data_IF_566880113163
#
_entry.id   IF_566880113163
#
_cell.length_a   1.000
_cell.length_b   1.000
_cell.length_c   1.000
_cell.angle_alpha   90.00
_cell.angle_beta   90.00
_cell.angle_gamma   90.00
#
_symmetry.space_group_name_H-M   'P 1'
#
loop_
_entity.id
_entity.type
_entity.pdbx_description
1 polymer ?
#
# COMPACT_ATOMS: atom_id res chain seq x y z
N UNK A 1 2.68 3.02 7.67
CA UNK A 1 1.92 2.63 6.19
C UNK A 1 2.22 4.00 5.43
N UNK A 2 2.28 5.09 5.90
CA UNK A 2 2.01 6.85 5.05
C UNK A 2 3.54 7.09 4.78
N UNK A 3 4.28 6.41 5.79
CA UNK A 3 5.50 7.27 5.66
C UNK A 3 6.68 6.96 4.62
N UNK A 4 7.73 7.14 3.71
CA UNK A 4 8.23 6.31 2.71
C UNK A 4 8.75 5.40 3.39
N UNK A 5 9.61 4.15 2.28
CA UNK A 5 9.15 3.00 2.85
C UNK A 5 10.48 2.59 3.67
N UNK A 6 11.24 3.26 3.85
CA UNK A 6 12.56 3.09 5.07
C UNK A 6 11.89 2.74 6.25
N UNK A 7 11.29 4.20 6.22
CA UNK A 7 10.49 3.99 7.43
C UNK A 7 9.25 3.53 8.00
N UNK A 8 8.47 3.39 6.99
CA UNK A 8 7.15 2.64 7.03
C UNK A 8 8.02 1.03 7.68
N UNK A 9 8.87 0.38 7.14
CA UNK A 9 9.12 -0.65 6.86
C UNK A 9 9.67 -0.95 8.72
N UNK A 10 10.84 -0.05 9.39
CA UNK A 10 11.00 0.15 10.38
C UNK A 10 10.30 0.01 11.65
N UNK A 11 8.91 0.56 11.24
CA UNK A 11 7.88 0.85 12.17
C UNK A 11 7.25 -0.68 12.24
N UNK A 12 6.51 -1.28 10.83
CA UNK A 12 6.11 -2.39 10.99
C UNK A 12 6.78 -3.55 11.81
N UNK A 13 7.96 -3.54 11.20
CA UNK A 13 8.84 -4.38 11.87
C UNK A 13 8.59 -4.07 13.50
N UNK A 14 8.62 -2.83 14.31
CA UNK A 14 8.90 -2.98 15.82
C UNK A 14 7.65 -3.61 16.07
N UNK A 15 6.47 -3.24 15.77
CA UNK A 15 4.92 -3.25 15.94
C UNK A 15 4.72 -5.06 15.96
N UNK A 16 5.22 -5.60 14.71
CA UNK A 16 5.30 -7.14 14.71
C UNK A 16 6.46 -7.72 15.69
N UNK A 17 7.54 -6.86 16.39
CA UNK A 17 8.01 -7.87 17.51
C UNK A 17 7.31 -7.56 18.88
N UNK A 18 6.61 -6.67 18.93
CA UNK A 18 5.94 -6.30 20.01
C UNK A 18 4.44 -7.50 19.93
N UNK A 19 4.10 -7.62 18.76
CA UNK A 19 3.04 -8.85 18.52
C UNK A 19 4.03 -10.10 19.18
N UNK A 20 5.23 -10.38 18.77
CA UNK A 20 5.98 -12.02 18.97
C UNK A 20 5.86 -11.75 20.31
N UNK A 21 6.57 -11.11 21.14
CA UNK A 21 6.74 -10.67 22.35
C UNK A 21 5.59 -10.67 23.02
N UNK A 22 4.68 -10.35 22.87
CA UNK A 22 3.27 -10.67 23.67
C UNK A 22 2.60 -12.33 23.54
N UNK A 23 2.68 -12.79 22.43
CA UNK A 23 2.68 -14.18 21.67
C UNK A 23 3.70 -15.15 22.69
N UNK A 24 4.39 -15.08 23.15
CA UNK A 24 6.00 -15.69 23.94
C UNK A 24 5.33 -15.36 25.42
N UNK A 25 5.03 -14.41 25.80
CA UNK A 25 4.14 -14.65 26.96
C UNK A 25 3.11 -15.03 27.35
N UNK A 26 1.85 -14.47 26.15
CA UNK A 26 0.81 -15.72 26.25
C UNK A 26 0.95 -17.46 26.59
N UNK A 27 2.25 -17.67 25.76
CA UNK A 27 2.95 -18.89 26.04
C UNK A 27 3.27 -19.43 27.07
N UNK A 28 4.45 -18.35 27.57
CA UNK A 28 4.56 -18.52 29.19
C UNK A 28 3.51 -18.60 30.45
N UNK A 29 2.83 -18.09 29.60
CA UNK A 29 1.31 -18.06 30.56
C UNK A 29 0.64 -19.68 30.48
N UNK A 30 1.37 -20.20 29.63
CA UNK A 30 0.75 -21.44 29.12
C UNK A 30 -1.15 -21.12 28.44
N UNK A 31 -1.39 -19.83 27.90
CA UNK A 31 -2.63 -19.50 27.47
C UNK A 31 -2.33 -20.09 25.66
N UNK A 32 -3.43 -19.69 24.79
CA UNK A 32 -3.60 -20.04 23.88
C UNK A 32 -3.17 -18.36 23.38
N UNK A 33 -1.87 -18.68 22.28
CA UNK A 33 -1.35 -17.80 21.28
C UNK A 33 -1.58 -16.86 20.48
N UNK A 34 -2.65 -16.22 20.76
CA UNK A 34 -3.30 -15.21 19.96
C UNK A 34 -2.81 -15.45 18.72
N UNK A 35 -3.45 -15.20 17.80
CA UNK A 35 -3.53 -15.18 15.97
C UNK A 35 -2.73 -13.76 16.08
N UNK A 36 -1.44 -14.40 14.87
CA UNK A 36 -0.33 -13.57 14.32
C UNK A 36 0.80 -13.29 15.12
N UNK A 37 0.41 -13.39 16.56
CA UNK A 37 1.49 -13.16 17.80
C UNK A 37 2.67 -14.22 17.59
N UNK A 38 2.84 -15.67 17.05
CA UNK A 38 3.13 -16.29 17.12
C UNK A 38 4.50 -16.63 16.31
N UNK A 39 5.71 -16.08 16.80
CA UNK A 39 7.14 -16.10 15.83
C UNK A 39 7.87 -16.80 15.32
N UNK A 40 7.18 -18.23 15.62
CA UNK A 40 7.21 -19.78 14.79
C UNK A 40 7.15 -19.71 13.90
N UNK A 41 6.04 -19.37 13.72
CA UNK A 41 4.86 -19.02 12.36
C UNK A 41 4.53 -17.65 11.95
N UNK A 42 5.86 -16.92 11.26
CA UNK A 42 5.45 -14.91 11.04
C UNK A 42 5.03 -15.46 9.85
N UNK A 43 4.07 -14.48 9.56
CA UNK A 43 3.15 -14.18 8.25
C UNK A 43 3.33 -12.59 8.31
N UNK A 44 4.41 -12.05 8.49
CA UNK A 44 4.80 -10.59 8.56
C UNK A 44 4.18 -9.79 7.32
N UNK A 45 4.47 -10.20 5.97
CA UNK A 45 3.90 -9.86 4.94
C UNK A 45 2.71 -9.69 4.36
N UNK A 46 1.86 -10.73 5.08
CA UNK A 46 0.73 -10.86 4.79
C UNK A 46 -0.13 -10.09 5.89
N UNK A 47 0.28 -10.15 6.86
CA UNK A 47 -0.05 -8.58 8.25
C UNK A 47 -0.43 -8.15 7.76
N UNK A 48 0.77 -7.31 7.26
CA UNK A 48 0.98 -5.69 6.73
C UNK A 48 0.34 -6.04 5.41
N UNK A 49 -0.15 -6.86 4.68
CA UNK A 49 -0.89 -6.27 3.28
C UNK A 49 -2.64 -6.29 3.96
N UNK A 50 -2.54 -7.11 4.36
CA UNK A 50 -4.08 -7.01 4.92
C UNK A 50 -4.64 -5.71 6.00
N UNK A 51 -3.39 -5.83 6.98
CA UNK A 51 -3.75 -4.00 7.71
C UNK A 51 -3.73 -2.90 7.02
N UNK A 52 -3.13 -3.04 5.86
CA UNK A 52 -3.09 -1.90 4.71
C UNK A 52 -4.58 -1.59 4.08
N UNK A 53 -5.07 -2.78 3.66
CA UNK A 53 -6.27 -3.16 2.62
C UNK A 53 -7.64 -2.45 3.64
N UNK A 54 -7.24 -3.40 4.66
CA UNK A 54 -9.19 -3.44 5.53
C UNK A 54 -8.51 -2.13 6.62
N UNK A 55 -7.92 -1.24 6.88
CA UNK A 55 -7.36 -0.64 8.09
C UNK A 55 -7.12 1.09 7.40
N UNK A 56 -5.87 0.81 6.93
CA UNK A 56 -5.46 2.17 5.95
C UNK A 56 -6.17 2.66 5.12
N UNK A 57 -5.50 2.05 4.21
CA UNK A 57 -6.24 2.41 3.02
C UNK A 57 -7.46 3.32 3.36
N UNK A 58 -8.90 2.69 3.77
CA UNK A 58 -10.14 3.34 3.60
C UNK A 58 -10.15 4.67 4.81
N UNK A 59 -9.30 4.61 5.63
CA UNK A 59 -8.85 6.14 6.36
C UNK A 59 -8.43 6.96 5.39
N UNK A 60 -7.36 6.86 4.61
CA UNK A 60 -6.26 7.38 3.88
C UNK A 60 -7.11 8.04 2.96
N UNK A 61 -8.10 7.38 2.35
CA UNK A 61 -9.13 7.56 1.15
C UNK A 61 -9.93 8.49 1.62
N UNK A 62 -10.31 8.10 2.97
CA UNK A 62 -11.63 9.25 3.35
C UNK A 62 -11.18 10.55 3.93
N UNK A 63 -9.49 10.65 4.39
CA UNK A 63 -9.17 11.79 4.55
C UNK A 63 -8.43 13.01 3.32
N UNK A 64 -8.65 12.23 2.29
CA UNK A 64 -7.26 13.14 1.25
C UNK A 64 -8.75 13.86 0.71
N UNK A 65 -10.00 12.80 0.69
CA UNK A 65 -11.43 13.57 -0.13
C UNK A 65 -11.99 15.11 0.41
N UNK A 66 -11.63 14.99 1.78
CA UNK A 66 -11.97 15.98 2.52
C UNK A 66 -10.52 17.35 2.16
N UNK A 67 -9.51 16.61 2.15
CA UNK A 67 -8.19 17.67 2.19
C UNK A 67 -7.02 16.68 0.75
N UNK A 68 -7.60 16.88 -0.30
CA UNK A 68 -7.00 16.97 -2.05
C UNK A 68 -5.59 16.75 -1.83
N UNK A 69 -5.07 17.87 -1.08
CA UNK A 69 -3.38 18.20 -0.62
C UNK A 69 -3.21 17.07 -0.08
N UNK A 70 -3.61 16.08 0.59
CA UNK A 70 -2.66 15.43 0.88
C UNK A 70 -2.60 13.84 0.48
N UNK A 71 -2.75 13.78 -1.18
CA UNK A 71 -2.76 12.70 -2.11
C UNK A 71 -1.65 11.98 -1.95
N UNK A 72 -0.25 12.74 -1.80
CA UNK A 72 0.63 11.86 -1.79
C UNK A 72 0.59 10.74 -0.91
N UNK A 73 0.13 11.02 0.49
CA UNK A 73 -0.22 9.74 0.96
C UNK A 73 -0.45 8.73 0.33
N UNK A 74 -0.96 9.05 -0.55
CA UNK A 74 -2.06 7.43 -1.16
C UNK A 74 -0.99 6.86 -2.15
N UNK A 75 0.31 7.68 -2.71
CA UNK A 75 1.37 6.92 -3.44
C UNK A 75 2.26 6.90 -2.60
N UNK A 76 2.39 6.97 -1.43
CA UNK A 76 3.08 6.05 -0.35
C UNK A 76 2.59 4.93 0.26
N UNK A 77 1.44 4.95 0.14
CA UNK A 77 0.38 3.86 0.42
C UNK A 77 0.69 2.43 -0.20
N UNK A 78 0.40 3.12 -1.48
CA UNK A 78 0.72 2.09 -2.79
C UNK A 78 2.29 1.40 -2.98
N UNK A 79 2.87 2.51 -2.74
CA UNK A 79 4.64 1.83 -3.25
C UNK A 79 4.82 0.96 -1.43
N UNK A 80 4.35 1.63 -0.70
CA UNK A 80 4.47 0.18 0.87
C UNK A 80 3.64 -0.84 0.31
N UNK A 81 2.55 -0.83 -0.05
CA UNK A 81 1.76 -2.43 -0.28
C UNK A 81 2.32 -2.78 -1.21
N UNK A 82 3.11 -2.36 -2.59
CA UNK A 82 3.82 -3.26 -3.41
C UNK A 82 5.07 -3.56 -2.95
N UNK A 83 6.17 -3.18 -1.89
CA UNK A 83 6.79 -3.35 -1.49
C UNK A 83 6.61 -4.99 -0.10
N UNK A 84 5.59 -5.01 0.27
CA UNK A 84 5.14 -5.73 0.95
C UNK A 84 4.44 -7.36 0.31
N UNK A 85 3.69 -6.54 -0.15
CA UNK A 85 3.43 -7.87 -2.24
C UNK A 85 4.95 -8.27 -2.22
N UNK A 86 5.96 -7.80 -2.62
CA UNK A 86 7.01 -8.70 -3.02
C UNK A 86 7.69 -9.16 -2.35
N UNK A 87 7.92 -8.76 -0.83
CA UNK A 87 8.54 -9.80 0.31
C UNK A 87 7.10 -10.90 0.45
N UNK A 88 6.22 -10.92 0.51
CA UNK A 88 5.29 -11.96 0.71
C UNK A 88 5.33 -13.00 -0.63
N UNK A 89 6.10 -12.46 -2.05
CA UNK A 89 6.47 -13.17 -3.39
C UNK A 89 7.78 -13.60 -3.08
N UNK A 90 8.23 -12.95 -2.54
CA UNK A 90 10.00 -13.80 -1.62
C UNK A 90 9.80 -14.80 -0.64
N UNK A 91 8.46 -14.61 0.30
CA UNK A 91 8.24 -16.12 0.92
C UNK A 91 7.50 -17.46 0.29
N UNK A 92 6.87 -16.67 -0.60
CA UNK A 92 6.41 -17.93 -1.08
C UNK A 92 7.14 -18.80 -2.25
N UNK A 93 7.77 -17.58 -2.65
CA UNK A 93 9.42 -18.61 -3.59
C UNK A 93 9.88 -19.59 -2.73
N UNK A 94 10.46 -19.22 -1.42
CA UNK A 94 11.44 -20.34 -1.04
C UNK A 94 10.53 -21.00 0.16
N UNK A 95 9.44 -20.81 0.14
CA UNK A 95 8.53 -22.21 0.85
C UNK A 95 8.74 -23.44 0.21
N UNK A 96 9.40 -24.63 0.77
CA UNK A 96 9.69 -25.80 0.39
C UNK A 96 8.81 -26.96 1.13
N UNK A 97 7.53 -26.45 1.89
CA UNK A 97 6.46 -27.37 2.16
C UNK A 97 5.34 -27.36 0.64
N UNK A 98 5.45 -25.79 -0.23
CA UNK A 98 4.54 -26.00 -1.23
C UNK A 98 5.26 -26.78 -2.83
N UNK A 99 4.76 -27.19 -3.34
CA UNK A 99 4.34 -28.08 -4.68
C UNK A 99 4.59 -26.69 -5.85
N UNK A 100 5.48 -27.18 -6.79
CA UNK A 100 5.76 -25.77 -7.70
C UNK A 100 3.94 -25.22 -8.14
N UNK A 101 3.33 -25.99 -8.44
CA UNK A 101 1.84 -25.57 -9.00
C UNK A 101 1.30 -24.90 -7.64
N UNK A 102 1.25 -24.57 -6.90
CA UNK A 102 0.80 -23.98 -5.48
C UNK A 102 1.28 -22.70 -5.44
N UNK A 103 2.94 -23.17 -5.25
CA UNK A 103 3.43 -21.68 -5.40
C UNK A 103 3.34 -21.32 -6.52
N UNK A 104 3.25 -21.12 -7.85
CA UNK A 104 2.94 -20.31 -9.15
C UNK A 104 1.23 -19.71 -8.70
N UNK A 105 0.26 -20.37 -8.11
CA UNK A 105 -0.82 -20.14 -7.85
C UNK A 105 -1.37 -18.81 -6.76
N UNK A 106 -0.35 -19.27 -5.77
CA UNK A 106 0.03 -17.83 -4.74
C UNK A 106 0.60 -16.84 -5.06
N UNK A 107 1.69 -16.94 -5.77
CA UNK A 107 2.47 -15.56 -6.91
C UNK A 107 1.57 -15.06 -7.54
N UNK A 108 0.50 -16.21 -8.34
CA UNK A 108 -0.60 -15.22 -9.15
C UNK A 108 -1.55 -14.44 -8.28
N UNK A 109 -1.87 -15.17 -7.19
CA UNK A 109 -2.83 -14.44 -6.37
C UNK A 109 -2.37 -13.24 -5.92
N UNK A 110 -1.06 -13.11 -5.04
CA UNK A 110 -0.45 -12.64 -4.63
C UNK A 110 -0.31 -10.99 -5.16
N UNK A 111 0.39 -11.29 -6.92
CA UNK A 111 0.35 -10.49 -7.76
C UNK A 111 -0.85 -9.55 -7.81
N UNK A 112 -1.74 -10.55 -8.25
CA UNK A 112 -3.22 -9.66 -8.93
C UNK A 112 -3.93 -9.08 -7.64
N UNK A 113 -3.97 -9.23 -6.32
CA UNK A 113 -4.41 -8.39 -5.30
C UNK A 113 -3.37 -7.05 -5.08
N UNK A 114 -2.29 -7.36 -5.47
CA UNK A 114 -0.95 -5.90 -5.97
C UNK A 114 -1.90 -4.66 -6.71
N UNK A 115 -1.94 -5.78 -7.95
CA UNK A 115 -2.70 -4.94 -9.14
C UNK A 115 -3.94 -4.37 -8.64
N UNK A 116 -4.78 -5.06 -8.10
CA UNK A 116 -6.20 -4.56 -7.84
C UNK A 116 -6.02 -3.52 -7.27
N UNK A 117 -5.31 -3.19 -5.91
CA UNK A 117 -5.11 -2.45 -4.98
C UNK A 117 -4.66 -1.52 -5.30
N UNK A 118 -3.64 -1.37 -6.36
CA UNK A 118 -2.56 -0.11 -6.92
C UNK A 118 -3.59 0.50 -7.90
N UNK A 119 -4.60 -0.17 -8.74
CA UNK A 119 -5.49 -0.16 -9.40
C UNK A 119 -7.23 0.66 -8.58
N UNK A 120 -7.21 0.42 -7.67
CA UNK A 120 -8.45 0.85 -6.98
C UNK A 120 -7.40 2.42 -6.46
N UNK A 121 -5.96 2.40 -5.87
CA UNK A 121 -5.75 3.55 -5.66
C UNK A 121 -5.89 4.77 -6.40
N UNK A 122 -5.38 4.46 -7.56
CA UNK A 122 -4.84 5.29 -9.26
C UNK A 122 -6.18 5.88 -9.53
N UNK A 123 -7.76 4.81 -9.58
CA UNK A 123 -8.93 5.22 -10.08
C UNK A 123 -9.53 6.70 -8.97
N UNK A 124 -8.77 5.93 -7.93
CA UNK A 124 -9.19 7.30 -6.91
C UNK A 124 -8.63 8.35 -6.77
N UNK A 125 -7.16 8.35 -6.74
CA UNK A 125 -6.28 9.66 -7.17
C UNK A 125 -6.57 10.46 -9.02
N UNK A 126 -7.38 10.06 -9.46
CA UNK A 126 -7.92 10.48 -10.72
C UNK A 126 -9.00 11.29 -10.15
N UNK A 127 -10.08 10.74 -9.57
CA UNK A 127 -11.27 11.28 -9.12
C UNK A 127 -10.94 12.23 -8.62
N UNK A 128 -9.44 12.56 -7.98
CA UNK A 128 -9.50 14.00 -6.78
C UNK A 128 -8.75 15.27 -8.27
N UNK A 129 -8.69 14.52 -9.32
CA UNK A 129 -8.40 16.03 -10.12
C UNK A 129 -9.60 16.72 -10.57
N UNK A 130 -9.71 18.02 -10.19
CA UNK A 130 -10.82 18.46 -10.92
C UNK A 130 -10.55 18.50 -12.34
N UNK A 131 -11.59 18.26 -12.75
CA UNK A 131 -11.91 18.39 -14.54
C UNK A 131 -12.26 19.30 -15.00
N UNK A 132 -11.69 20.52 -14.74
CA UNK A 132 -11.31 22.36 -14.64
C UNK A 132 -9.64 22.49 -14.50
N UNK A 133 -8.78 21.76 -13.96
CA UNK A 133 -7.38 21.17 -14.56
C UNK A 133 -7.18 21.52 -15.75
N UNK A 134 -8.09 20.96 -16.45
CA UNK A 134 -7.88 20.07 -18.00
C UNK A 134 -8.26 21.33 -19.19
N UNK A 135 -9.04 22.49 -19.01
CA UNK A 135 -10.12 23.32 -19.40
C UNK A 135 -8.84 24.93 -18.91
N UNK A 136 -7.81 24.25 -18.77
CA UNK A 136 -6.99 25.97 -19.05
C UNK A 136 -5.87 25.96 -19.83
N UNK A 137 -6.67 25.24 -20.94
CA UNK A 137 -5.92 26.22 -22.77
C UNK A 137 -7.24 26.00 -23.66
N UNK A 138 -8.10 27.12 -23.21
CA UNK A 138 -8.82 28.19 -24.25
C UNK A 138 -8.54 29.49 -23.81
N UNK A 139 -7.12 30.53 -24.26
CA UNK A 139 -7.29 31.74 -24.12
C UNK A 139 -7.03 31.87 -25.75
N UNK A 140 -7.86 32.43 -26.62
CA UNK A 140 -8.16 33.20 -27.47
C UNK A 140 -7.19 32.98 -28.87
N UNK A 141 -8.81 32.27 -29.57
CA UNK A 141 -8.15 32.47 -31.20
C UNK A 141 -8.73 34.16 -30.73
N UNK A 142 -7.84 34.49 -31.83
CA UNK A 142 -8.83 36.25 -31.69
C UNK A 142 -7.43 37.51 -32.36
N UNK A 143 -7.09 37.32 -33.64
CA UNK A 143 -6.26 38.30 -34.53
C UNK A 143 -4.75 38.98 -34.05
N UNK A 144 -4.53 38.58 -35.39
CA UNK A 144 -3.27 39.16 -36.36
C UNK A 144 -3.00 40.73 -35.78
N UNK A 145 -1.88 41.72 -35.02
CA UNK A 145 -1.92 42.85 -35.83
C UNK A 145 -0.32 43.05 -35.64
N UNK A 146 0.69 42.94 -36.12
CA UNK A 146 2.04 43.79 -36.80
C UNK A 146 2.57 44.64 -35.82
N UNK A 147 3.80 44.69 -35.87
CA UNK A 147 4.95 45.19 -35.65
C UNK A 147 4.95 46.70 -35.24
N UNK A 148 5.20 47.36 -34.53
CA UNK A 148 6.20 48.60 -34.85
C UNK A 148 6.94 48.95 -33.01
N UNK A 149 8.50 49.52 -33.65
CA UNK A 149 9.27 50.00 -33.34
C UNK A 149 9.20 51.32 -32.31
N UNK A 150 9.86 50.79 -31.13
CA UNK A 150 11.03 52.14 -30.60
C UNK A 150 11.65 51.47 -29.71
#
# INVERSE_FOLDING_TARGET
PLHPPPHALRWARRVAEEFYLQGDEERRLEMPVSPMMDRNNPNFPQMQLGFTEFVVAPLAIGITKIFPDLNKILVQLAENYQQFSYMKRDEIRKNRSLTDAQVAEELTKTAKSCATFEGQIGKFMESLVPSDFFLGKNISSGSQRTRRSF
#
